data_IF_242147093038
#
_entry.id   IF_242147093038
#
_cell.length_a   1.000
_cell.length_b   1.000
_cell.length_c   1.000
_cell.angle_alpha   90.00
_cell.angle_beta   90.00
_cell.angle_gamma   90.00
#
_symmetry.space_group_name_H-M   'P 1'
#
loop_
_entity.id
_entity.type
_entity.pdbx_description
1 polymer ?
#
# COMPACT_ATOMS: atom_id res chain seq x y z
N UNK A 1 3.13 -20.49 3.74
CA UNK A 1 2.90 -19.67 2.84
C UNK A 1 2.91 -18.07 2.23
N UNK A 2 3.25 -17.29 1.24
CA UNK A 2 3.54 -16.35 1.80
C UNK A 2 2.16 -15.54 0.79
N UNK A 3 1.19 -15.27 1.90
CA UNK A 3 0.09 -14.38 1.56
C UNK A 3 -0.44 -13.60 0.41
N UNK A 4 1.27 -12.91 0.10
CA UNK A 4 0.71 -11.77 -1.16
C UNK A 4 0.97 -12.60 -2.44
N UNK A 5 2.29 -13.28 -2.65
CA UNK A 5 1.86 -14.52 -3.96
C UNK A 5 1.58 -15.21 -3.78
N UNK A 6 0.48 -15.46 -2.88
CA UNK A 6 -0.75 -16.72 -3.05
C UNK A 6 -2.26 -15.76 -3.48
N UNK A 7 -2.01 -14.43 -3.21
CA UNK A 7 -3.12 -13.35 -3.90
C UNK A 7 -2.91 -13.35 -5.35
N UNK A 8 -1.87 -12.75 -5.76
CA UNK A 8 -1.14 -12.97 -6.98
C UNK A 8 -1.58 -14.21 -7.85
N UNK A 9 -1.48 -15.05 -7.34
CA UNK A 9 -1.97 -16.49 -8.11
C UNK A 9 -3.51 -16.93 -8.00
N UNK A 10 -4.61 -16.69 -6.84
CA UNK A 10 -5.36 -16.72 -7.13
C UNK A 10 -6.30 -15.18 -7.58
N UNK A 11 -5.55 -14.44 -7.67
CA UNK A 11 -6.67 -13.17 -7.95
C UNK A 11 -5.87 -12.99 -9.28
N UNK A 12 -6.00 -13.52 -10.76
CA UNK A 12 -4.35 -12.58 -11.06
C UNK A 12 -5.05 -11.37 -12.37
N UNK A 13 -6.54 -11.26 -11.69
CA UNK A 13 -7.64 -10.06 -12.72
C UNK A 13 -7.51 -9.06 -11.16
N UNK A 14 -6.63 -8.96 -10.22
CA UNK A 14 -6.63 -8.43 -9.04
C UNK A 14 -5.63 -7.35 -9.91
N UNK A 15 -6.68 -5.95 -10.07
CA UNK A 15 -5.68 -4.44 -10.60
C UNK A 15 -5.48 -3.87 -9.77
N UNK A 16 -3.92 -3.60 -9.21
CA UNK A 16 -3.71 -2.85 -8.58
C UNK A 16 -3.00 -1.51 -8.98
N UNK A 17 -3.92 -0.53 -8.50
CA UNK A 17 -3.85 0.44 -9.43
C UNK A 17 -3.20 1.75 -8.64
N UNK A 18 -2.71 1.58 -7.73
CA UNK A 18 -2.43 3.04 -6.87
C UNK A 18 -1.48 2.80 -5.80
N UNK A 19 -0.19 3.17 -5.51
CA UNK A 19 0.42 3.21 -4.17
C UNK A 19 0.66 4.33 -3.80
N UNK A 20 -0.03 5.12 -2.87
CA UNK A 20 0.23 6.06 -2.56
C UNK A 20 0.87 6.34 -1.15
N UNK A 21 2.31 7.26 -1.49
CA UNK A 21 2.86 7.31 -0.14
C UNK A 21 2.73 8.10 0.65
N UNK A 22 2.08 8.36 1.81
CA UNK A 22 1.36 9.11 3.11
C UNK A 22 2.44 9.67 3.73
N UNK A 23 2.66 10.71 3.92
CA UNK A 23 4.00 11.49 5.04
C UNK A 23 2.90 10.98 6.24
N UNK A 24 3.99 10.88 7.32
CA UNK A 24 3.61 10.75 8.37
C UNK A 24 3.43 11.54 9.02
N UNK A 25 1.90 11.97 9.40
CA UNK A 25 1.40 12.58 10.21
C UNK A 25 2.28 13.25 11.27
N UNK A 26 3.22 14.51 11.16
CA UNK A 26 3.51 14.92 12.47
C UNK A 26 3.01 16.08 12.20
N UNK A 27 1.82 16.02 13.58
CA UNK A 27 1.18 17.21 14.64
C UNK A 27 2.36 18.33 14.38
N UNK A 28 2.15 19.50 13.41
CA UNK A 28 2.49 20.39 13.42
C UNK A 28 2.35 21.32 11.89
N UNK A 29 1.56 21.87 11.96
CA UNK A 29 0.52 22.50 11.15
C UNK A 29 1.51 23.12 10.28
N UNK A 30 1.09 23.04 9.20
CA UNK A 30 1.44 23.87 7.77
C UNK A 30 1.04 23.85 6.88
N UNK A 31 -0.07 24.66 5.73
CA UNK A 31 -0.53 24.64 4.92
C UNK A 31 0.53 24.11 3.39
N UNK A 32 -0.29 23.69 2.30
CA UNK A 32 0.54 23.71 1.03
C UNK A 32 0.80 22.08 0.22
N UNK A 33 -0.05 21.39 0.05
CA UNK A 33 -0.06 21.77 -1.30
C UNK A 33 0.85 21.44 -2.38
N UNK A 34 0.89 20.08 -3.52
CA UNK A 34 1.92 20.06 -4.58
C UNK A 34 2.84 19.23 -4.22
N UNK A 35 3.51 17.89 -4.89
CA UNK A 35 3.64 17.94 -5.95
C UNK A 35 3.54 16.37 -6.15
N UNK A 36 2.82 15.87 -7.06
CA UNK A 36 3.37 14.49 -8.09
C UNK A 36 4.72 14.43 -8.15
N UNK A 37 5.59 13.56 -7.34
CA UNK A 37 7.14 13.64 -8.12
C UNK A 37 7.57 12.12 -7.63
N UNK A 38 7.79 11.46 -8.49
CA UNK A 38 9.04 10.21 -8.60
C UNK A 38 9.13 9.69 -7.63
N UNK A 39 8.94 8.58 -8.08
CA UNK A 39 10.02 7.76 -7.45
C UNK A 39 11.58 7.75 -6.70
N UNK A 40 11.30 8.25 -5.32
CA UNK A 40 13.20 8.14 -4.82
C UNK A 40 12.88 6.71 -3.91
N UNK A 41 13.46 5.86 -4.59
CA UNK A 41 14.55 4.65 -4.09
C UNK A 41 15.58 5.70 -2.84
N UNK A 42 15.54 5.90 -1.78
CA UNK A 42 16.29 6.29 -0.69
C UNK A 42 16.04 5.32 0.38
N UNK A 43 17.68 4.52 0.40
CA UNK A 43 17.82 3.84 1.77
C UNK A 43 18.81 4.54 2.59
N UNK A 44 18.49 4.45 4.09
CA UNK A 44 19.24 4.79 5.05
C UNK A 44 18.59 5.97 5.29
N UNK A 45 18.16 5.76 6.91
CA UNK A 45 18.25 6.96 8.23
C UNK A 45 17.04 7.43 8.78
N UNK A 46 16.26 7.21 9.16
CA UNK A 46 15.43 8.48 10.27
C UNK A 46 14.74 9.33 9.78
N UNK A 47 13.86 8.90 8.66
CA UNK A 47 12.50 9.39 7.94
C UNK A 47 11.05 9.64 8.81
N UNK A 48 10.47 10.52 8.85
CA UNK A 48 8.76 9.48 9.82
C UNK A 48 8.50 8.54 8.83
N UNK A 49 8.01 7.21 9.39
CA UNK A 49 7.94 6.13 8.38
C UNK A 49 6.87 6.84 7.10
N UNK A 50 7.12 6.64 5.67
CA UNK A 50 6.19 7.30 5.23
C UNK A 50 5.00 5.97 4.58
N UNK A 51 3.70 5.92 5.37
CA UNK A 51 3.14 4.32 4.99
C UNK A 51 2.47 4.58 3.74
N UNK A 52 2.57 3.51 3.12
CA UNK A 52 2.01 3.52 1.81
C UNK A 52 0.78 2.84 1.29
N UNK A 53 -0.44 3.26 0.62
CA UNK A 53 -1.40 3.35 0.48
C UNK A 53 -1.57 2.39 -0.55
N UNK A 54 -2.30 0.92 -0.42
CA UNK A 54 -2.71 0.79 -1.69
C UNK A 54 -3.62 0.11 -2.05
N UNK A 55 -4.63 0.68 -3.15
CA UNK A 55 -5.96 0.35 -4.05
C UNK A 55 -5.74 -0.69 -4.64
N UNK A 56 -6.62 -1.73 -4.58
CA UNK A 56 -7.10 -2.71 -5.94
C UNK A 56 -8.01 -2.52 -6.45
N UNK A 57 -8.75 -3.23 -7.65
CA UNK A 57 -10.24 -3.63 -7.88
C UNK A 57 -10.35 -4.89 -8.71
N UNK A 58 -11.16 -5.72 -8.39
CA UNK A 58 -11.58 -6.30 -8.36
C UNK A 58 -13.02 -7.08 -8.16
N UNK A 59 -13.52 -7.67 -9.80
CA UNK A 59 -14.74 -7.91 -10.46
C UNK A 59 -15.32 -6.93 -9.68
N UNK A 60 -14.93 -5.13 -9.86
CA UNK A 60 -16.04 -4.24 -9.35
C UNK A 60 -16.09 -3.96 -7.87
N UNK A 61 -15.16 -4.48 -6.97
CA UNK A 61 -15.09 -5.12 -5.79
C UNK A 61 -13.82 -3.89 -5.43
N UNK A 62 -14.30 -2.43 -4.87
CA UNK A 62 -12.71 -2.06 -4.44
C UNK A 62 -12.04 -2.18 -3.01
N UNK A 63 -10.81 -3.06 -2.84
CA UNK A 63 -9.87 -3.17 -1.96
C UNK A 63 -8.96 -2.01 -1.87
N UNK A 64 -8.76 -1.51 -0.49
CA UNK A 64 -7.39 -0.91 0.01
C UNK A 64 -7.31 -1.49 0.88
N UNK A 65 -5.24 -0.91 0.82
CA UNK A 65 -4.38 -1.44 2.25
C UNK A 65 -3.32 -0.50 2.92
N UNK A 66 -3.31 -0.24 3.97
CA UNK A 66 -2.11 0.82 4.20
C UNK A 66 -1.08 0.16 4.87
N UNK A 67 0.11 0.24 4.77
CA UNK A 67 1.39 -0.70 5.03
C UNK A 67 2.54 0.37 5.43
N UNK A 68 3.84 0.11 6.29
CA UNK A 68 5.03 0.77 5.60
C UNK A 68 5.97 0.49 4.94
N UNK A 69 5.35 -0.15 4.22
CA UNK A 69 5.85 -0.60 2.81
C UNK A 69 4.64 -1.05 1.53
N UNK A 70 5.00 -1.32 0.87
CA UNK A 70 4.26 -1.96 -0.43
C UNK A 70 3.72 -3.36 0.17
N UNK A 71 4.50 -4.40 0.06
CA UNK A 71 4.58 -5.58 0.86
C UNK A 71 3.14 -5.34 2.07
N UNK A 72 3.33 -4.53 3.05
CA UNK A 72 2.47 -4.70 4.12
C UNK A 72 1.09 -4.12 3.45
N UNK A 73 0.74 -3.22 2.74
CA UNK A 73 -0.07 -2.78 1.78
C UNK A 73 -0.98 -4.08 1.02
N UNK A 74 0.33 -4.40 0.17
CA UNK A 74 -0.72 -5.61 0.12
C UNK A 74 -1.25 -6.65 0.70
N UNK A 75 -0.12 -6.76 1.99
CA UNK A 75 -0.61 -7.98 2.75
C UNK A 75 -2.34 -7.44 3.36
N UNK A 76 -2.63 -6.00 3.43
CA UNK A 76 -3.85 -6.04 4.27
C UNK A 76 -4.97 -6.31 2.69
N UNK A 77 -4.72 -6.17 1.55
CA UNK A 77 -5.94 -6.83 0.79
C UNK A 77 -5.69 -8.25 0.37
N UNK A 78 -4.96 -8.58 0.62
CA UNK A 78 -4.59 -10.24 0.76
C UNK A 78 -5.56 -10.56 1.88
N UNK A 79 -5.45 -9.98 2.65
CA UNK A 79 -6.50 -10.51 4.34
C UNK A 79 -8.13 -10.40 3.84
N UNK A 80 -8.19 -8.81 3.15
CA UNK A 80 -9.65 -8.72 2.79
C UNK A 80 -10.17 -9.79 1.65
N UNK A 81 -9.37 -10.20 1.18
CA UNK A 81 -9.68 -11.25 0.30
C UNK A 81 -9.46 -12.86 0.57
N UNK A 82 -9.27 -12.76 2.27
CA UNK A 82 -9.53 -13.92 2.89
C UNK A 82 -8.09 -15.07 3.01
N UNK A 83 -7.04 -14.41 2.76
CA UNK A 83 -5.85 -14.69 2.18
C UNK A 83 -4.99 -14.39 3.89
N UNK A 84 -4.44 -15.87 3.87
CA UNK A 84 -3.23 -15.06 5.58
C UNK A 84 -4.39 -15.60 6.75
N UNK A 85 -5.19 -16.34 6.83
CA UNK A 85 -5.74 -16.49 8.25
C UNK A 85 -5.50 -18.26 8.24
N UNK A 86 -4.01 -18.14 8.57
CA UNK A 86 -3.58 -19.89 9.47
C UNK A 86 -3.13 -19.24 10.66
#
# INVERSE_FOLDING_TARGET
MDPVRMMHELYPDLEISVAECLPANNSSGNSNSTTLSEVEVMNAGGQPCQRVRVSANYKGRRLSGEGFNLRTAKLKIARQLGIGFT
#
